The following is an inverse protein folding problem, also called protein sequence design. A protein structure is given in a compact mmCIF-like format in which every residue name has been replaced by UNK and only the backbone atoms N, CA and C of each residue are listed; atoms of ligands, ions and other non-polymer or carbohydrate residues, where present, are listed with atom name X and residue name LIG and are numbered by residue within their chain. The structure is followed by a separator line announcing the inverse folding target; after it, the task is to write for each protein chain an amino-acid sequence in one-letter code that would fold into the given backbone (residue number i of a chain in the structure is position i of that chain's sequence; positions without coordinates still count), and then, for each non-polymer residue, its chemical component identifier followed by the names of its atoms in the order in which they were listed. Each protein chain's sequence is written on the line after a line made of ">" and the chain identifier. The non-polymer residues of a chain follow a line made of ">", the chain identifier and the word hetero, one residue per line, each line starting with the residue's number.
data_IF_396399854309
#
_entry.id   IF_396399854309
#
_cell.length_a   1.000
_cell.length_b   1.000
_cell.length_c   1.000
_cell.angle_alpha   90.00
_cell.angle_beta   90.00
_cell.angle_gamma   90.00
#
_symmetry.space_group_name_H-M   'P 1'
#
loop_
_entity.id
_entity.type
_entity.pdbx_description
1 polymer ?
#
# COMPACT_ATOMS: atom_id res chain seq x y z
N UNK A 1 -23.39 38.87 10.13
CA UNK A 1 -21.98 39.14 10.98
C UNK A 1 -21.76 37.74 11.09
N UNK A 2 -20.55 37.99 9.61
CA UNK A 2 -19.66 36.31 9.59
C UNK A 2 -18.37 36.86 10.39
N UNK A 3 -18.37 36.07 11.60
CA UNK A 3 -16.98 36.21 12.41
C UNK A 3 -15.76 35.28 11.63
N UNK A 4 -14.70 35.83 11.43
CA UNK A 4 -13.90 35.51 10.72
C UNK A 4 -13.17 35.05 11.24
N UNK A 5 -13.09 33.18 11.46
CA UNK A 5 -12.06 32.51 12.47
C UNK A 5 -10.95 32.81 12.29
N UNK A 6 -9.81 32.76 13.50
CA UNK A 6 -8.40 33.07 13.47
C UNK A 6 -7.60 31.55 12.89
N UNK A 7 -6.62 31.95 12.19
CA UNK A 7 -5.82 30.75 11.76
C UNK A 7 -5.84 29.84 12.12
N UNK A 8 -5.29 29.99 13.86
CA UNK A 8 -5.04 28.57 15.05
C UNK A 8 -6.23 28.16 15.07
N UNK A 9 -8.06 28.68 14.84
CA UNK A 9 -9.09 28.20 15.08
C UNK A 9 -9.29 27.05 13.60
N UNK A 10 -8.86 27.51 12.57
CA UNK A 10 -8.98 27.03 11.34
C UNK A 10 -7.98 25.46 11.25
N UNK A 11 -7.06 25.94 11.53
CA UNK A 11 -6.23 24.40 12.15
C UNK A 11 -6.82 23.58 12.85
N UNK A 12 -7.05 23.69 13.86
CA UNK A 12 -7.74 22.74 15.19
C UNK A 12 -8.80 22.32 14.33
N UNK A 13 -9.82 22.67 13.84
CA UNK A 13 -10.74 22.68 13.32
C UNK A 13 -10.60 21.31 12.10
N UNK A 14 -9.46 21.37 11.19
CA UNK A 14 -8.68 20.63 10.23
C UNK A 14 -8.34 19.71 10.56
N UNK A 15 -7.44 19.72 12.30
CA UNK A 15 -6.76 18.60 12.97
C UNK A 15 -7.88 17.49 13.02
N UNK A 16 -8.56 18.15 13.87
CA UNK A 16 -10.16 17.28 14.54
C UNK A 16 -10.43 16.40 13.40
N UNK A 17 -11.35 17.35 12.29
CA UNK A 17 -11.84 16.29 11.14
C UNK A 17 -11.05 15.40 10.60
N UNK A 18 -9.60 15.80 10.69
CA UNK A 18 -8.66 14.98 9.74
C UNK A 18 -8.61 13.46 10.45
N UNK A 19 -8.65 13.48 11.97
CA UNK A 19 -8.16 12.67 13.10
C UNK A 19 -9.94 12.04 12.74
N UNK A 20 -10.83 12.45 13.26
CA UNK A 20 -11.91 11.62 12.65
C UNK A 20 -12.12 11.01 11.59
N UNK A 21 -11.64 11.59 10.83
CA UNK A 21 -11.64 10.75 9.20
C UNK A 21 -10.77 9.50 8.92
N UNK A 22 -9.48 9.77 10.06
CA UNK A 22 -9.06 8.43 9.81
C UNK A 22 -9.47 7.40 10.97
N UNK A 23 -9.96 7.59 11.71
CA UNK A 23 -10.63 6.68 12.73
C UNK A 23 -12.21 6.35 12.72
N UNK A 24 -12.72 7.10 11.55
CA UNK A 24 -14.08 6.59 11.63
C UNK A 24 -15.06 6.35 10.10
N UNK A 25 -15.73 5.62 9.70
CA UNK A 25 -16.42 4.52 10.65
C UNK A 25 -15.63 3.80 11.15
N UNK A 26 -14.46 3.31 10.35
CA UNK A 26 -13.45 1.92 10.42
C UNK A 26 -11.79 2.75 10.24
N UNK A 27 -11.34 2.29 11.03
CA UNK A 27 -9.92 2.87 11.14
C UNK A 27 -9.07 2.66 9.75
N UNK A 28 -8.35 3.83 9.28
CA UNK A 28 -7.76 3.60 7.94
C UNK A 28 -8.22 4.15 6.98
N UNK A 29 -7.52 3.88 5.57
CA UNK A 29 -8.31 4.63 4.15
C UNK A 29 -8.27 3.21 3.41
N UNK A 30 -7.85 2.24 3.48
CA UNK A 30 -8.06 0.90 2.72
C UNK A 30 -8.38 -0.54 3.36
N UNK A 31 -9.10 -0.90 2.78
CA UNK A 31 -9.66 -2.32 3.20
C UNK A 31 -8.96 -4.09 2.02
N UNK A 32 -9.07 -4.29 2.43
CA UNK A 32 -8.74 -5.75 1.33
C UNK A 32 -10.45 -6.44 1.37
N UNK A 33 -10.50 -7.01 -0.07
CA UNK A 33 -11.92 -7.00 -0.18
C UNK A 33 -11.81 -8.47 -1.22
N UNK A 34 -12.35 -9.83 -0.71
CA UNK A 34 -12.36 -10.95 -1.61
C UNK A 34 -13.04 -10.53 -3.46
N UNK A 35 -12.35 -10.40 -4.53
CA UNK A 35 -13.10 -10.63 -5.70
C UNK A 35 -14.62 -12.37 -6.09
N UNK A 36 -14.04 -13.18 -5.44
CA UNK A 36 -14.87 -14.46 -5.57
C UNK A 36 -15.67 -14.58 -4.54
N UNK A 37 -17.11 -14.91 -4.88
CA UNK A 37 -17.84 -15.75 -3.73
C UNK A 37 -17.40 -16.89 -3.04
N UNK A 38 -17.86 -16.99 -1.65
CA UNK A 38 -17.20 -18.44 -0.72
C UNK A 38 -18.52 -18.49 -0.54
N UNK A 39 -19.33 -19.54 -0.60
CA UNK A 39 -21.13 -19.49 -0.77
C UNK A 39 -21.42 -21.33 -0.34
N UNK A 40 -20.53 -21.77 -1.04
CA UNK A 40 -20.54 -23.25 -0.53
C UNK A 40 -19.17 -24.14 -0.77
N UNK A 41 -19.34 -25.66 -0.64
CA UNK A 41 -18.33 -26.51 -0.84
C UNK A 41 -17.66 -26.24 -2.53
N UNK A 42 -18.51 -26.33 -3.78
CA UNK A 42 -18.15 -26.27 -4.90
C UNK A 42 -17.06 -24.88 -5.10
N UNK A 43 -17.59 -23.60 -4.47
CA UNK A 43 -16.62 -22.64 -4.68
C UNK A 43 -15.82 -22.60 -3.69
N UNK A 44 -15.50 -23.41 -2.21
CA UNK A 44 -14.36 -23.78 -1.36
C UNK A 44 -13.10 -24.54 -2.57
N UNK A 45 -13.94 -25.75 -3.27
CA UNK A 45 -13.39 -26.55 -3.73
C UNK A 45 -12.60 -25.54 -5.33
N UNK A 46 -13.26 -24.70 -5.78
CA UNK A 46 -12.47 -24.09 -6.92
C UNK A 46 -11.55 -22.96 -6.09
N UNK A 47 -11.59 -22.27 -5.21
CA UNK A 47 -10.96 -21.27 -4.86
C UNK A 47 -9.40 -21.64 -4.01
N UNK A 48 -9.48 -22.83 -3.07
CA UNK A 48 -8.63 -23.19 -2.47
C UNK A 48 -8.13 -24.70 -2.99
N UNK A 49 -9.06 -25.71 -1.80
CA UNK A 49 -8.31 -27.22 -2.40
C UNK A 49 -9.14 -28.43 -2.91
N UNK A 50 -9.20 -29.09 -3.86
CA UNK A 50 -8.03 -29.46 -4.59
C UNK A 50 -7.96 -28.05 -5.67
N UNK A 51 -9.02 -27.73 -6.02
CA UNK A 51 -8.75 -26.80 -7.41
C UNK A 51 -7.88 -25.58 -7.72
N UNK A 52 -7.15 -25.11 -6.57
CA UNK A 52 -5.97 -24.07 -6.47
C UNK A 52 -4.84 -24.36 -6.95
N UNK A 53 -4.80 -25.69 -7.45
CA UNK A 53 -3.51 -26.54 -8.00
C UNK A 53 -3.39 -26.29 -9.45
N UNK A 54 -4.74 -25.86 -9.99
CA UNK A 54 -4.87 -25.72 -11.63
C UNK A 54 -3.48 -24.30 -12.03
N UNK A 55 -4.36 -23.52 -11.52
CA UNK A 55 -3.75 -21.95 -11.77
C UNK A 55 -1.90 -21.64 -11.32
N UNK A 56 -1.61 -22.46 -10.42
CA UNK A 56 -0.31 -23.13 -9.75
C UNK A 56 0.40 -23.49 -10.95
N UNK A 57 0.25 -24.37 -11.02
CA UNK A 57 0.25 -25.40 -12.54
C UNK A 57 0.60 -24.97 -14.05
N UNK A 58 -0.23 -24.01 -14.20
CA UNK A 58 -0.27 -22.91 -14.91
C UNK A 58 0.69 -21.90 -15.10
N UNK A 59 1.00 -21.64 -13.82
CA UNK A 59 1.98 -20.41 -13.69
C UNK A 59 3.53 -20.84 -13.42
N UNK A 60 3.60 -22.40 -13.13
CA UNK A 60 4.58 -22.64 -13.06
C UNK A 60 5.30 -23.07 -14.62
N UNK A 61 4.43 -23.55 -15.56
CA UNK A 61 4.61 -23.36 -17.06
C UNK A 61 4.97 -22.05 -17.69
N UNK A 62 4.66 -21.39 -17.37
CA UNK A 62 4.68 -19.66 -17.81
C UNK A 62 4.26 -19.07 -17.31
N UNK A 63 5.40 -18.70 -16.35
CA UNK A 63 5.59 -17.13 -15.10
C UNK A 63 4.31 -16.24 -15.32
N UNK A 64 4.02 -15.77 -16.71
CA UNK A 64 3.24 -14.42 -17.46
C UNK A 64 1.57 -14.84 -17.06
N UNK A 65 1.34 -16.51 -16.57
CA UNK A 65 0.01 -16.53 -16.25
C UNK A 65 -0.10 -15.87 -14.52
N UNK A 66 0.67 -15.30 -14.03
CA UNK A 66 0.48 -14.92 -12.84
C UNK A 66 -0.51 -13.70 -12.86
N UNK A 67 -0.04 -12.86 -14.08
CA UNK A 67 -1.31 -11.51 -14.28
C UNK A 67 -2.83 -12.28 -14.46
N UNK A 68 -2.86 -13.35 -15.31
CA UNK A 68 -3.93 -14.05 -15.65
C UNK A 68 -4.88 -14.29 -14.48
N UNK A 69 -4.37 -14.79 -13.88
CA UNK A 69 -4.69 -15.88 -12.36
C UNK A 69 -4.69 -15.66 -10.97
N UNK A 70 -4.39 -14.12 -11.25
CA UNK A 70 -4.02 -13.76 -9.70
C UNK A 70 -3.96 -12.20 -9.90
N UNK A 71 -4.37 -11.36 -8.63
CA UNK A 71 -4.48 -9.85 -8.35
C UNK A 71 -2.97 -9.18 -8.60
N UNK A 72 -1.73 -9.65 -8.98
CA UNK A 72 -0.70 -9.17 -9.29
C UNK A 72 -0.75 -7.91 -10.43
N UNK A 73 -1.52 -8.43 -11.49
CA UNK A 73 -1.44 -7.35 -12.08
C UNK A 73 -1.73 -6.22 -12.20
N UNK A 74 -2.58 -5.54 -11.17
CA UNK A 74 -3.37 -4.68 -10.69
C UNK A 74 -3.25 -4.08 -9.17
N UNK A 75 -1.75 -4.58 -9.11
CA UNK A 75 -2.03 -4.62 -7.65
C UNK A 75 -0.16 -4.22 -7.67
N UNK A 76 0.02 -2.86 -6.91
CA UNK A 76 0.87 -2.20 -6.78
C UNK A 76 1.49 -2.26 -5.28
N UNK A 77 2.93 -2.16 -4.70
CA UNK A 77 3.45 -1.77 -3.28
C UNK A 77 3.62 -0.03 -3.16
N UNK A 78 3.44 0.13 -2.29
CA UNK A 78 3.60 1.63 -1.70
C UNK A 78 4.59 1.58 -0.67
N UNK A 79 6.23 1.96 -0.55
CA UNK A 79 6.84 1.44 -0.12
C UNK A 79 7.47 2.53 0.70
N UNK A 80 7.66 2.75 2.24
CA UNK A 80 8.52 3.77 2.55
C UNK A 80 9.25 3.16 3.52
N UNK A 81 10.43 3.46 3.87
CA UNK A 81 10.87 3.49 5.30
C UNK A 81 10.88 4.90 6.60
N UNK A 82 9.94 5.62 6.07
CA UNK A 82 9.42 7.01 6.83
C UNK A 82 10.43 8.17 6.85
N UNK A 83 11.55 8.08 6.27
CA UNK A 83 13.07 8.89 6.23
C UNK A 83 12.18 10.56 5.81
N UNK A 84 11.90 10.78 4.70
CA UNK A 84 11.15 12.15 4.54
C UNK A 84 10.37 12.40 4.01
N UNK A 85 8.96 12.71 5.40
CA UNK A 85 7.92 12.90 5.04
C UNK A 85 7.63 14.43 5.38
N UNK A 86 6.53 14.56 4.25
CA UNK A 86 6.90 16.22 3.73
C UNK A 86 5.91 16.58 4.54
N UNK A 87 6.46 17.70 5.34
CA UNK A 87 6.69 18.37 6.31
C UNK A 87 7.09 18.01 7.52
N UNK A 88 7.52 16.97 7.64
CA UNK A 88 7.59 16.17 9.01
C UNK A 88 8.81 15.26 9.18
N UNK A 89 9.58 15.32 8.23
CA UNK A 89 10.68 14.42 8.04
C UNK A 89 11.22 12.92 8.32
N UNK A 90 11.89 12.78 9.27
CA UNK A 90 12.31 11.61 9.92
C UNK A 90 11.12 10.80 10.86
N UNK A 91 10.43 10.52 10.58
CA UNK A 91 9.30 10.23 11.76
C UNK A 91 9.24 8.83 11.86
N UNK A 92 9.75 7.84 11.04
CA UNK A 92 9.28 6.30 10.99
C UNK A 92 8.74 5.59 10.33
N UNK A 93 8.93 4.34 9.64
CA UNK A 93 7.75 3.68 9.23
C UNK A 93 6.35 3.64 9.50
N UNK A 94 6.31 3.62 10.99
CA UNK A 94 4.74 3.19 11.61
C UNK A 94 4.29 4.50 11.16
N UNK A 95 4.62 5.61 12.04
CA UNK A 95 4.37 6.94 11.63
C UNK A 95 4.03 7.67 9.99
N UNK A 96 4.39 7.41 9.29
CA UNK A 96 3.72 7.43 7.63
C UNK A 96 3.19 6.77 7.17
N UNK A 97 2.74 5.46 7.70
CA UNK A 97 1.55 4.79 7.44
C UNK A 97 0.02 5.42 6.86
N UNK A 98 -0.04 6.55 7.35
CA UNK A 98 -1.30 7.27 7.28
C UNK A 98 -1.38 8.09 5.75
N UNK A 99 0.10 8.64 5.28
CA UNK A 99 0.41 8.89 4.64
C UNK A 99 0.03 7.91 2.96
N UNK A 100 1.17 7.13 3.63
CA UNK A 100 0.94 5.44 2.37
C UNK A 100 -0.31 5.16 2.43
N UNK A 101 -1.35 4.77 3.26
CA UNK A 101 -2.67 4.88 2.76
C UNK A 101 -3.30 5.72 1.98
N UNK A 102 -2.69 6.99 2.01
CA UNK A 102 -3.50 8.24 1.29
C UNK A 102 -2.70 8.15 0.05
N UNK A 103 -1.61 8.00 -0.36
CA UNK A 103 -1.13 7.12 -1.56
C UNK A 103 -1.93 6.19 -2.02
N UNK A 104 -2.56 5.09 -1.29
CA UNK A 104 -3.34 4.18 -2.01
C UNK A 104 -4.29 4.32 -2.65
N UNK A 105 -4.87 5.66 -2.13
CA UNK A 105 -6.23 5.77 -2.12
C UNK A 105 -6.36 6.74 -3.89
N UNK A 106 -5.27 7.38 -3.81
CA UNK A 106 -4.83 8.36 -4.65
C UNK A 106 -4.85 7.32 -6.18
N UNK A 107 -4.33 6.50 -5.62
CA UNK A 107 -4.03 5.06 -7.32
C UNK A 107 -5.15 4.58 -7.85
N UNK A 108 -5.75 4.07 -6.17
CA UNK A 108 -7.81 3.32 -6.76
C UNK A 108 -8.35 4.67 -7.26
N UNK A 109 -8.65 5.84 -6.47
CA UNK A 109 -9.09 7.06 -7.53
C UNK A 109 -8.77 7.88 -8.68
N UNK A 110 -7.64 7.70 -8.97
CA UNK A 110 -6.84 8.09 -10.57
C UNK A 110 -6.77 6.99 -11.08
N UNK A 111 -6.62 5.93 -11.24
CA UNK A 111 -5.78 4.93 -11.88
C UNK A 111 -6.73 3.28 -11.94
N UNK A 112 -7.56 3.60 -10.88
CA UNK A 112 -8.18 1.84 -10.64
C UNK A 112 -7.27 1.38 -10.14
N UNK A 113 -5.81 1.24 -9.65
CA UNK A 113 -4.61 0.61 -8.96
C UNK A 113 -5.35 0.19 -7.76
N UNK A 114 -5.43 -1.03 -7.42
CA UNK A 114 -5.09 -1.39 -5.98
C UNK A 114 -3.40 -1.57 -5.07
N UNK A 115 -3.40 -1.24 -4.19
CA UNK A 115 -2.04 -0.93 -3.65
C UNK A 115 -2.03 -1.84 -1.96
N UNK A 116 -1.45 -2.42 -1.73
CA UNK A 116 -0.61 -2.63 -0.77
C UNK A 116 0.75 -1.52 0.13
N UNK A 117 0.31 -0.32 1.05
CA UNK A 117 1.32 -0.08 1.45
C UNK A 117 2.08 -0.48 2.53
N UNK A 118 3.38 -0.52 2.20
CA UNK A 118 4.10 -1.34 2.55
C UNK A 118 5.63 -0.50 3.71
N UNK A 119 5.62 -0.37 5.28
CA UNK A 119 6.07 0.21 6.16
C UNK A 119 7.48 -0.57 6.42
N UNK A 120 8.69 0.07 6.25
CA UNK A 120 9.95 -1.25 6.22
C UNK A 120 10.54 -0.59 7.40
N UNK A 121 11.05 -1.26 7.98
CA UNK A 121 11.49 -0.72 9.41
C UNK A 121 13.10 -1.14 9.28
N UNK A 122 13.66 -0.02 8.54
CA UNK A 122 14.84 -0.01 7.67
C UNK A 122 15.45 0.85 7.23
N UNK A 123 16.26 1.50 7.84
CA UNK A 123 16.93 2.91 7.50
C UNK A 123 18.37 3.18 7.69
N UNK A 124 19.26 2.03 7.98
CA UNK A 124 20.67 2.30 8.83
C UNK A 124 21.04 1.56 7.66
N UNK A 125 20.66 0.78 6.94
CA UNK A 125 21.36 -0.35 5.91
C UNK A 125 20.65 -0.29 4.74
N UNK A 126 21.01 0.28 3.60
CA UNK A 126 20.34 0.41 2.85
C UNK A 126 20.20 -1.01 1.11
N UNK A 127 21.99 -1.64 1.64
CA UNK A 127 21.62 -2.46 0.79
C UNK A 127 20.33 -3.83 1.02
N UNK A 128 20.54 -3.37 2.55
CA UNK A 128 19.33 -4.70 3.37
C UNK A 128 18.03 -4.00 3.31
N UNK A 129 17.43 -2.74 2.68
CA UNK A 129 16.55 -2.39 2.42
C UNK A 129 15.97 -2.28 0.81
N UNK A 130 16.78 -2.68 -0.06
CA UNK A 130 17.02 -2.94 -1.41
C UNK A 130 16.55 -4.51 -1.18
N UNK A 131 17.56 -5.10 -0.72
CA UNK A 131 16.91 -6.78 -0.75
C UNK A 131 15.80 -6.99 0.01
N UNK A 132 15.05 -6.35 0.70
CA UNK A 132 13.48 -6.51 1.64
C UNK A 132 12.70 -6.77 -0.01
N UNK A 133 13.27 -5.05 -0.43
CA UNK A 133 12.39 -4.27 -1.97
C UNK A 133 12.20 -5.80 -2.75
N UNK A 134 13.45 -5.68 -3.47
CA UNK A 134 13.40 -6.83 -4.08
C UNK A 134 12.77 -8.42 -3.84
N UNK A 135 12.81 -8.78 -2.78
CA UNK A 135 12.48 -10.25 -2.32
C UNK A 135 10.70 -9.70 -2.24
N UNK A 136 9.99 -8.57 -2.59
CA UNK A 136 8.53 -8.36 -2.91
C UNK A 136 8.36 -8.49 -4.29
N UNK A 137 8.84 -8.90 -5.44
CA UNK A 137 8.53 -8.39 -6.73
C UNK A 137 7.61 -9.54 -6.96
N UNK A 138 7.23 -10.57 -6.76
CA UNK A 138 6.45 -11.81 -6.75
C UNK A 138 5.21 -10.98 -6.30
N UNK A 139 4.88 -10.60 -5.80
CA UNK A 139 3.42 -10.04 -5.33
C UNK A 139 3.16 -8.97 -6.29
N UNK A 140 3.98 -8.05 -6.67
CA UNK A 140 3.42 -6.98 -7.43
C UNK A 140 3.66 -6.99 -8.93
N UNK A 141 2.76 -6.11 -9.40
CA UNK A 141 2.67 -5.46 -10.92
C UNK A 141 3.70 -4.09 -10.80
N UNK A 142 4.27 -3.64 -9.28
CA UNK A 142 4.67 -2.34 -9.46
C UNK A 142 5.21 -2.00 -8.49
N UNK A 143 6.28 -1.20 -8.15
CA UNK A 143 6.43 -0.49 -6.99
C UNK A 143 6.49 0.82 -6.93
N UNK A 144 6.10 1.44 -6.50
CA UNK A 144 6.30 2.92 -5.93
C UNK A 144 6.99 3.31 -4.29
N UNK A 145 8.54 3.43 -4.90
CA UNK A 145 8.72 4.39 -3.45
C UNK A 145 8.33 5.49 -3.14
N UNK A 146 8.23 5.53 -1.50
CA UNK A 146 7.52 6.93 -1.37
C UNK A 146 8.34 7.47 -0.17
N UNK A 147 8.86 8.59 0.08
CA UNK A 147 8.89 9.28 1.07
C UNK A 147 10.47 8.93 1.94
N UNK A 148 10.95 8.16 1.64
CA UNK A 148 12.50 7.96 1.37
C UNK A 148 13.32 8.89 0.86
N UNK A 149 14.49 9.55 2.54
CA UNK A 149 15.36 10.83 2.24
C UNK A 149 16.51 10.48 1.21
N UNK A 150 16.86 11.69 0.26
CA UNK A 150 17.89 12.00 -0.34
C UNK A 150 18.96 11.70 0.82
N UNK A 151 20.40 11.14 0.15
CA UNK A 151 20.30 10.63 -1.62
C UNK A 151 20.10 9.36 -1.47
N UNK A 152 19.36 8.37 -0.35
CA UNK A 152 19.25 7.23 -0.15
C UNK A 152 18.33 6.73 -0.89
N UNK A 153 17.29 7.67 -1.76
CA UNK A 153 15.97 7.57 -2.97
C UNK A 153 16.85 6.86 -4.18
N UNK A 154 17.89 7.65 -4.39
CA UNK A 154 18.65 6.95 -5.44
C UNK A 154 19.27 5.92 -5.72
N UNK A 155 19.96 5.69 -4.28
CA UNK A 155 20.67 4.40 -4.39
C UNK A 155 19.23 3.32 -4.20
N UNK A 156 18.45 3.16 -3.64
CA UNK A 156 17.32 2.47 -3.50
C UNK A 156 16.98 2.27 -4.88
N UNK A 157 16.35 3.12 -5.56
CA UNK A 157 15.92 3.02 -6.81
C UNK A 157 16.76 2.75 -8.40
N UNK A 158 18.48 2.85 -7.67
CA UNK A 158 19.49 2.57 -8.87
C UNK A 158 19.28 0.60 -9.10
#
# INVERSE_FOLDING_TARGET
>A
MQTTKSTEQKRDELRQAALDYHERPIPGKITIAATKQLVNQHDLALAYSPGVAFPCEEIVKDPNNAFKYTARGNLVAVITNGTAVLGLGDIGPLASKPVMEGKAVLFKKFAGIDVFDIEVNEKNDLDKLVDIIAALEPTFGGINLEDIKAPDCFYVES
#
